data_IF_203511541138
#
_entry.id   IF_203511541138
#
_cell.length_a   1.000
_cell.length_b   1.000
_cell.length_c   1.000
_cell.angle_alpha   90.00
_cell.angle_beta   90.00
_cell.angle_gamma   90.00
#
_symmetry.space_group_name_H-M   'P 1'
#
loop_
_entity.id
_entity.type
_entity.pdbx_description
1 polymer ?
#
# COMPACT_ATOMS: atom_id res chain seq x y z
N UNK A 1 -16.52 -23.62 -20.65
CA UNK A 1 -16.01 -22.23 -20.23
C UNK A 1 -14.83 -22.56 -19.05
N UNK A 2 -13.77 -21.69 -19.49
CA UNK A 2 -12.63 -21.94 -18.43
C UNK A 2 -13.34 -20.90 -17.30
N UNK A 3 -12.49 -21.38 -16.48
CA UNK A 3 -13.02 -20.53 -14.58
C UNK A 3 -11.74 -19.75 -15.05
N UNK A 4 -12.13 -18.33 -15.48
CA UNK A 4 -11.60 -17.60 -15.49
C UNK A 4 -11.44 -16.56 -13.92
N UNK A 5 -11.34 -17.51 -12.89
CA UNK A 5 -11.55 -16.76 -11.29
C UNK A 5 -10.71 -18.21 -10.59
N UNK A 6 -9.92 -18.76 -11.51
CA UNK A 6 -9.10 -20.11 -10.29
C UNK A 6 -9.00 -19.55 -8.91
N UNK A 7 -8.20 -18.48 -9.03
CA UNK A 7 -7.64 -18.10 -7.44
C UNK A 7 -8.54 -17.81 -6.59
N UNK A 8 -9.86 -17.32 -7.22
CA UNK A 8 -11.06 -16.68 -6.14
C UNK A 8 -12.01 -17.84 -5.52
N UNK A 9 -11.65 -18.71 -6.29
CA UNK A 9 -13.24 -20.33 -6.53
C UNK A 9 -11.95 -21.49 -5.35
N UNK A 10 -10.92 -21.06 -5.57
CA UNK A 10 -10.33 -22.56 -4.33
C UNK A 10 -9.58 -22.65 -2.67
N UNK A 11 -10.31 -21.37 -2.48
CA UNK A 11 -10.45 -21.37 -0.89
C UNK A 11 -11.30 -20.24 -0.55
N UNK A 12 -11.97 -20.54 0.48
CA UNK A 12 -12.43 -19.72 1.97
C UNK A 12 -11.46 -19.26 2.37
N UNK A 13 -10.99 -17.97 2.28
CA UNK A 13 -10.53 -16.63 3.02
C UNK A 13 -9.18 -17.45 4.20
N UNK A 14 -8.32 -18.06 4.07
CA UNK A 14 -7.02 -18.24 5.11
C UNK A 14 -5.89 -17.81 4.54
N UNK A 15 -5.11 -17.68 3.69
CA UNK A 15 -3.75 -17.56 3.25
C UNK A 15 -4.15 -16.46 2.01
N UNK A 16 -3.16 -15.30 2.29
CA UNK A 16 -2.93 -14.18 1.37
C UNK A 16 -1.72 -15.22 -0.21
N UNK A 17 -2.31 -14.44 -0.81
CA UNK A 17 -1.94 -15.24 -2.36
C UNK A 17 -0.78 -14.43 -2.48
N UNK A 18 0.50 -14.93 -2.17
CA UNK A 18 1.72 -14.15 -2.73
C UNK A 18 2.42 -14.14 -3.72
N UNK A 19 2.44 -13.03 -4.37
CA UNK A 19 2.66 -12.35 -5.51
C UNK A 19 3.93 -12.98 -6.47
N UNK A 20 4.89 -12.75 -5.60
CA UNK A 20 6.25 -13.02 -5.34
C UNK A 20 7.12 -11.68 -5.18
N UNK A 21 8.63 -11.79 -5.54
CA UNK A 21 9.87 -10.29 -5.18
C UNK A 21 9.46 -9.77 -6.94
N UNK A 22 9.15 -8.23 -7.04
CA UNK A 22 9.17 -7.73 -8.29
C UNK A 22 10.71 -6.78 -7.93
N UNK A 23 11.71 -7.29 -8.81
CA UNK A 23 12.98 -6.27 -8.56
C UNK A 23 13.76 -6.44 -7.25
N UNK A 24 13.74 -7.16 -6.26
CA UNK A 24 14.01 -6.77 -5.10
C UNK A 24 12.97 -5.86 -3.74
N UNK A 25 11.50 -5.80 -4.15
CA UNK A 25 10.42 -5.03 -3.32
C UNK A 25 10.12 -6.49 -2.72
N UNK A 26 10.05 -6.25 -1.73
CA UNK A 26 9.71 -7.28 -0.32
C UNK A 26 8.23 -7.44 -0.14
N UNK A 27 7.57 -8.32 -0.71
CA UNK A 27 5.89 -8.70 -0.20
C UNK A 27 4.97 -8.24 -1.09
N UNK A 28 4.53 -8.63 -2.08
CA UNK A 28 3.27 -8.09 -2.81
C UNK A 28 2.34 -9.54 -2.38
N UNK A 29 0.84 -9.16 -1.95
CA UNK A 29 -0.12 -10.03 -1.89
C UNK A 29 -0.87 -9.60 -2.00
N UNK A 30 -2.33 -10.45 -2.44
CA UNK A 30 -3.76 -10.14 -2.14
C UNK A 30 -4.26 -11.08 -1.59
N UNK A 31 -5.12 -10.26 -0.89
CA UNK A 31 -6.01 -10.84 0.11
C UNK A 31 -7.53 -10.78 -0.97
N UNK A 32 -8.29 -11.76 -1.22
CA UNK A 32 -9.79 -11.74 -1.18
C UNK A 32 -10.38 -11.12 -0.08
N UNK A 33 -11.27 -10.11 -0.64
CA UNK A 33 -12.38 -9.65 0.66
C UNK A 33 -14.06 -9.55 -0.56
N UNK A 34 -14.79 -9.71 0.38
CA UNK A 34 -16.28 -9.58 0.10
C UNK A 34 -16.98 -8.51 -1.34
N UNK A 35 -15.80 -7.44 -1.47
CA UNK A 35 -15.86 -6.46 -2.61
C UNK A 35 -14.86 -6.61 -3.55
N UNK A 36 -13.96 -7.92 -3.74
CA UNK A 36 -13.15 -7.56 -4.63
C UNK A 36 -12.03 -8.87 -3.91
N UNK A 37 -10.81 -7.70 -4.33
CA UNK A 37 -9.28 -7.94 -3.24
C UNK A 37 -9.17 -6.77 -2.67
N UNK A 38 -7.66 -7.28 -2.00
CA UNK A 38 -6.54 -5.73 -1.44
C UNK A 38 -5.71 -6.40 -1.54
N UNK A 39 -4.91 -5.81 -2.79
CA UNK A 39 -3.62 -5.64 -2.68
C UNK A 39 -3.06 -5.24 -1.33
N UNK A 40 -2.16 -5.76 -1.11
CA UNK A 40 -0.96 -5.46 -0.04
C UNK A 40 0.20 -5.16 -0.84
N UNK A 41 1.16 -4.52 -0.88
CA UNK A 41 2.38 -4.06 -1.13
C UNK A 41 3.11 -3.53 -0.66
N UNK A 42 3.79 -4.20 0.13
CA UNK A 42 5.17 -3.22 0.65
C UNK A 42 6.22 -3.30 -0.19
N UNK A 43 7.06 -2.17 -0.29
CA UNK A 43 8.10 -1.97 -1.46
C UNK A 43 9.00 -1.29 -0.37
N UNK A 44 9.37 -0.94 0.92
CA UNK A 44 10.20 -0.92 1.57
C UNK A 44 10.13 -1.26 2.78
N UNK A 45 11.35 -2.38 3.57
CA UNK A 45 11.70 -2.97 4.25
C UNK A 45 12.81 -2.94 4.98
N UNK A 46 13.39 -2.33 6.40
CA UNK A 46 14.42 -1.82 6.51
C UNK A 46 14.48 -2.56 8.40
N UNK A 47 15.57 -2.27 8.59
CA UNK A 47 16.00 -2.20 10.31
C UNK A 47 14.91 -0.87 11.04
N UNK A 48 15.20 0.10 10.08
CA UNK A 48 14.05 1.46 10.77
C UNK A 48 12.45 1.21 10.74
N UNK A 49 12.00 0.51 9.66
CA UNK A 49 10.80 0.78 9.76
C UNK A 49 10.40 -0.43 7.74
N UNK A 50 9.11 -0.23 8.05
CA UNK A 50 8.60 -0.40 6.48
C UNK A 50 7.11 0.43 6.19
N UNK A 51 7.62 0.17 4.59
CA UNK A 51 6.70 1.78 3.84
C UNK A 51 6.31 -0.16 3.09
N UNK A 52 4.60 0.73 2.66
CA UNK A 52 4.11 0.27 1.86
C UNK A 52 2.44 0.82 1.62
N UNK A 53 1.58 -0.11 1.16
CA UNK A 53 0.45 0.79 -0.21
C UNK A 53 -0.40 -0.53 -0.04
N UNK A 54 -1.47 -0.32 0.83
CA UNK A 54 -2.97 -1.15 0.07
C UNK A 54 -3.97 0.07 -0.57
N UNK A 55 -4.26 -0.91 -1.76
CA UNK A 55 -5.03 -0.95 -2.94
C UNK A 55 -6.46 -2.01 -2.97
N UNK A 56 -7.71 -1.27 -3.08
CA UNK A 56 -8.27 -2.12 -3.08
C UNK A 56 -8.89 -2.46 -4.76
N UNK A 57 -9.16 -3.93 -5.26
CA UNK A 57 -9.70 -3.73 -6.62
C UNK A 57 -10.73 -5.11 -6.78
N UNK A 58 -11.25 -4.68 -7.62
CA UNK A 58 -12.21 -5.66 -8.34
C UNK A 58 -11.78 -7.02 -8.48
N UNK A 59 -12.51 -8.24 -8.65
CA UNK A 59 -12.34 -9.56 -8.90
C UNK A 59 -11.48 -9.59 -10.08
N UNK A 60 -11.43 -8.66 -11.30
CA UNK A 60 -11.26 -8.60 -12.69
C UNK A 60 -9.83 -7.71 -12.68
N UNK A 61 -9.46 -6.77 -12.04
CA UNK A 61 -8.39 -5.87 -11.66
C UNK A 61 -7.66 -7.03 -10.72
N UNK A 62 -7.88 -7.58 -9.94
CA UNK A 62 -7.42 -8.71 -8.89
C UNK A 62 -6.54 -9.58 -9.96
N UNK A 63 -7.54 -10.17 -10.82
CA UNK A 63 -6.76 -11.51 -11.63
C UNK A 63 -6.12 -10.68 -12.54
N UNK A 64 -6.26 -9.72 -13.17
CA UNK A 64 -4.96 -9.41 -14.28
C UNK A 64 -3.71 -9.09 -13.81
N UNK A 65 -3.76 -8.27 -12.03
CA UNK A 65 -2.56 -8.47 -11.75
C UNK A 65 -2.07 -9.32 -11.29
N UNK A 66 -3.06 -10.65 -11.09
CA UNK A 66 -2.46 -11.87 -10.29
C UNK A 66 -1.52 -12.37 -11.85
N UNK A 67 -2.38 -12.17 -13.47
CA UNK A 67 -1.66 -13.25 -14.53
C UNK A 67 -0.47 -11.74 -15.08
N UNK A 68 -0.80 -10.49 -14.57
CA UNK A 68 0.70 -9.87 -15.22
C UNK A 68 2.09 -9.46 -14.21
N UNK A 69 2.52 -10.51 -13.11
CA UNK A 69 3.83 -10.83 -12.76
C UNK A 69 4.64 -10.08 -13.32
N UNK A 70 5.13 -10.30 -14.18
CA UNK A 70 5.98 -9.73 -15.22
C UNK A 70 6.06 -8.07 -15.50
N UNK A 71 5.66 -7.48 -15.57
CA UNK A 71 5.33 -6.23 -16.14
C UNK A 71 4.76 -5.15 -15.12
N UNK A 72 4.92 -5.20 -13.61
CA UNK A 72 4.33 -4.46 -13.07
C UNK A 72 3.31 -4.55 -12.05
N UNK A 73 3.43 -4.19 -10.97
CA UNK A 73 2.40 -4.86 -10.02
C UNK A 73 1.08 -3.73 -10.44
N UNK A 74 0.55 -2.98 -10.70
CA UNK A 74 -0.55 -2.37 -10.80
C UNK A 74 -0.88 -1.77 -12.29
N UNK A 75 0.54 -1.48 -12.71
CA UNK A 75 0.89 -1.07 -14.14
C UNK A 75 -0.59 -1.26 -14.79
N UNK A 76 -0.31 -2.93 -15.05
CA UNK A 76 -1.36 -3.72 -16.31
C UNK A 76 -3.17 -2.93 -15.90
N UNK A 77 -3.51 -2.47 -15.02
CA UNK A 77 -4.65 -2.33 -14.30
C UNK A 77 -4.65 -1.21 -13.60
N UNK A 78 -3.87 0.20 -14.17
CA UNK A 78 -4.10 1.91 -13.38
C UNK A 78 -4.40 2.71 -14.17
N UNK A 79 -4.76 2.42 -15.34
CA UNK A 79 -5.26 3.11 -16.38
C UNK A 79 -7.19 3.31 -15.71
N UNK A 80 -7.53 1.99 -15.67
CA UNK A 80 -8.71 1.49 -15.67
C UNK A 80 -9.53 1.20 -14.11
N UNK A 81 -8.41 1.38 -13.45
CA UNK A 81 -8.87 1.18 -11.62
C UNK A 81 -10.12 1.80 -11.52
N UNK A 82 -11.34 1.25 -11.37
CA UNK A 82 -12.97 1.05 -10.45
C UNK A 82 -12.43 2.56 -9.32
N UNK A 83 -11.95 1.96 -8.20
CA UNK A 83 -11.33 2.44 -7.17
C UNK A 83 -9.81 3.18 -7.35
N UNK A 84 -9.42 4.09 -7.09
CA UNK A 84 -7.99 5.17 -7.39
C UNK A 84 -7.68 5.47 -5.86
N UNK A 85 -8.41 5.29 -4.85
CA UNK A 85 -8.04 5.49 -3.55
C UNK A 85 -6.91 4.36 -3.12
N UNK A 86 -6.43 4.63 -2.57
CA UNK A 86 -5.12 3.80 -2.38
C UNK A 86 -5.05 4.24 -0.57
N UNK A 87 -4.38 3.38 0.37
CA UNK A 87 -3.75 3.48 1.38
C UNK A 87 -2.37 3.72 1.35
N UNK A 88 -1.49 4.40 1.64
CA UNK A 88 -0.16 4.77 1.81
C UNK A 88 0.32 4.05 3.63
N UNK A 89 1.29 3.83 4.08
CA UNK A 89 1.54 3.44 5.30
C UNK A 89 2.96 3.03 5.28
N UNK A 90 2.98 3.48 6.85
CA UNK A 90 4.32 3.87 7.04
C UNK A 90 4.29 2.97 8.63
N UNK A 91 5.06 2.27 9.16
CA UNK A 91 5.72 1.61 10.29
C UNK A 91 7.11 1.61 10.65
N UNK A 92 7.25 1.70 11.92
CA UNK A 92 8.70 1.85 12.56
C UNK A 92 8.71 1.10 13.68
N UNK A 93 9.58 0.39 14.00
CA UNK A 93 9.45 -0.26 15.02
C UNK A 93 9.52 0.41 16.39
N UNK A 94 8.48 -0.07 17.00
CA UNK A 94 7.85 0.42 18.74
C UNK A 94 7.04 1.22 18.25
N UNK A 95 6.53 1.91 17.41
CA UNK A 95 5.67 2.86 16.75
C UNK A 95 4.35 2.42 16.32
N UNK A 96 3.21 3.00 16.04
CA UNK A 96 2.17 2.34 15.41
C UNK A 96 2.06 2.76 13.95
N UNK A 97 1.37 1.76 13.31
CA UNK A 97 1.72 2.35 11.68
C UNK A 97 0.87 3.49 11.80
N UNK A 98 1.74 4.18 10.59
CA UNK A 98 1.27 5.43 10.25
C UNK A 98 0.17 5.73 8.68
N UNK A 99 -0.91 6.31 8.70
CA UNK A 99 -1.46 6.08 7.21
C UNK A 99 -2.08 7.50 7.08
N UNK A 100 -1.93 7.47 5.37
CA UNK A 100 -2.57 8.18 4.58
C UNK A 100 -2.95 8.22 3.17
N UNK A 101 -4.39 8.80 3.12
CA UNK A 101 -4.77 8.55 1.49
C UNK A 101 -4.38 9.06 0.50
N UNK A 102 -4.09 8.17 -0.46
CA UNK A 102 -3.02 8.34 -1.82
C UNK A 102 -4.10 8.38 -3.06
N UNK A 103 -3.90 9.02 -4.26
CA UNK A 103 -4.77 9.10 -5.19
C UNK A 103 -3.92 7.96 -6.25
N UNK A 104 -3.98 7.25 -6.80
CA UNK A 104 -3.32 6.04 -7.78
C UNK A 104 -3.48 6.93 -8.93
N UNK A 105 -2.16 7.27 -9.65
CA UNK A 105 -2.33 8.23 -11.13
C UNK A 105 -2.69 7.26 -12.21
N UNK A 106 -3.29 7.54 -13.13
CA UNK A 106 -3.33 6.73 -14.38
C UNK A 106 -2.43 6.90 -15.07
N UNK A 107 -1.82 7.51 -15.26
CA UNK A 107 -0.62 7.52 -16.37
C UNK A 107 0.47 7.78 -16.00
N UNK A 108 1.38 6.62 -15.48
CA UNK A 108 2.41 6.90 -15.01
C UNK A 108 3.23 5.51 -15.46
N UNK A 109 5.19 5.21 -15.40
CA UNK A 109 5.75 3.91 -15.42
C UNK A 109 5.48 3.39 -13.82
N UNK A 110 5.31 1.90 -14.02
CA UNK A 110 5.64 1.47 -12.70
C UNK A 110 6.97 2.19 -11.69
N UNK A 111 7.92 2.42 -12.28
CA UNK A 111 9.19 2.61 -11.49
C UNK A 111 8.37 3.98 -11.18
N UNK A 112 8.18 5.13 -11.71
CA UNK A 112 7.52 6.59 -11.57
C UNK A 112 6.21 6.56 -10.12
N UNK A 113 5.77 5.30 -10.25
CA UNK A 113 4.33 5.35 -9.33
C UNK A 113 5.29 4.72 -8.36
N UNK A 114 6.05 3.99 -8.03
CA UNK A 114 6.76 3.42 -7.07
C UNK A 114 7.14 4.10 -6.19
N UNK A 115 7.75 5.28 -6.84
CA UNK A 115 9.15 6.97 -6.27
C UNK A 115 7.61 7.35 -5.71
N UNK A 116 6.43 7.65 -6.48
CA UNK A 116 5.54 8.37 -5.78
C UNK A 116 5.18 7.78 -4.33
N UNK A 117 5.07 6.59 -4.37
CA UNK A 117 4.35 6.08 -3.40
C UNK A 117 5.38 5.73 -1.86
N UNK A 118 6.80 6.05 -2.29
CA UNK A 118 7.84 6.06 -1.85
C UNK A 118 7.56 7.24 -0.96
N UNK A 119 7.56 8.43 -1.75
CA UNK A 119 7.26 9.62 -1.41
C UNK A 119 6.22 10.13 -0.43
N UNK A 120 5.32 9.70 -0.41
CA UNK A 120 4.11 9.70 0.16
C UNK A 120 3.72 8.78 1.51
N UNK A 121 4.55 7.41 1.55
CA UNK A 121 4.84 6.90 2.78
C UNK A 121 5.45 7.43 4.07
N UNK A 122 6.71 8.00 2.76
CA UNK A 122 7.93 8.96 3.61
C UNK A 122 7.23 10.26 4.50
N UNK A 123 6.57 10.65 3.57
CA UNK A 123 5.82 12.07 4.34
C UNK A 123 4.74 11.73 5.41
N UNK A 124 4.24 10.40 5.63
CA UNK A 124 3.69 9.54 6.30
C UNK A 124 4.31 9.60 7.74
N UNK A 125 5.26 9.11 7.40
CA UNK A 125 6.28 8.88 8.15
C UNK A 125 7.02 10.46 9.36
N UNK A 126 7.23 11.44 8.21
CA UNK A 126 7.48 12.76 8.55
C UNK A 126 6.60 13.61 9.24
N UNK A 127 5.43 14.22 8.62
CA UNK A 127 4.27 14.39 9.08
C UNK A 127 3.97 14.17 11.22
N UNK A 128 4.35 12.69 11.28
CA UNK A 128 4.37 13.06 12.97
C UNK A 128 5.54 13.37 13.76
N UNK A 129 6.47 13.42 12.99
CA UNK A 129 7.91 13.88 13.17
C UNK A 129 7.53 15.67 13.94
N UNK A 130 6.77 15.90 13.20
CA UNK A 130 6.72 17.35 13.20
C UNK A 130 5.22 17.60 14.03
N UNK A 131 4.78 17.07 14.47
CA UNK A 131 3.53 16.51 15.16
C UNK A 131 3.41 16.62 17.13
N UNK A 132 4.92 15.73 16.95
CA UNK A 132 5.27 15.10 18.55
C UNK A 132 5.47 16.64 19.22
N UNK A 133 7.01 16.81 18.24
CA UNK A 133 7.50 18.01 19.32
C UNK A 133 6.59 19.57 19.30
N UNK A 134 5.25 19.67 18.58
CA UNK A 134 4.72 20.67 18.44
C UNK A 134 3.78 20.52 19.62
N UNK A 135 3.28 19.74 19.77
CA UNK A 135 2.64 19.35 21.04
C UNK A 135 3.41 19.42 22.08
N UNK A 136 4.37 18.85 22.42
CA UNK A 136 5.47 19.10 23.77
C UNK A 136 5.73 20.64 24.00
N UNK A 137 5.62 21.55 22.73
CA UNK A 137 6.60 23.08 22.71
C UNK A 137 4.68 23.54 23.10
N UNK A 138 3.72 23.01 22.35
CA UNK A 138 2.73 23.43 23.13
C UNK A 138 2.27 23.58 24.61
N UNK A 139 2.30 22.24 24.91
CA UNK A 139 2.15 21.94 26.40
C UNK A 139 2.86 22.55 27.36
N UNK A 140 4.13 22.48 27.43
CA UNK A 140 5.78 23.06 28.11
C UNK A 140 5.04 25.01 27.69
N UNK A 141 4.72 25.27 26.60
CA UNK A 141 4.18 26.91 26.82
C UNK A 141 3.30 27.14 27.68
N UNK A 142 2.05 26.12 27.77
CA UNK A 142 0.57 26.30 28.65
C UNK A 142 1.53 26.06 29.65
N UNK A 143 1.77 25.07 30.13
CA UNK A 143 2.27 25.25 31.87
C UNK A 143 3.73 26.32 32.39
N UNK A 144 4.46 26.83 31.65
CA UNK A 144 4.81 28.17 31.59
C UNK A 144 4.15 29.31 31.82
N UNK A 145 3.09 29.62 31.39
CA UNK A 145 1.99 30.39 31.31
C UNK A 145 1.44 30.59 32.75
N UNK A 146 1.36 29.22 33.52
CA UNK A 146 0.51 29.61 35.22
C UNK A 146 1.86 30.13 36.07
#
# INVERSE_FOLDING_TARGET
MTDRYGWLIEKPLRQPLVLGRWDGFSNIMLFHIPSGALLWWMFDETDEGSLGVFVHLTSEEAQTVYDSADGGVLEPVRHNLTDRQAVVWSASEGEPPRVAEFYVPAEMSEAEFTECLWSAAEATRLRAALSAPAKEAFDLARLAAC
#
